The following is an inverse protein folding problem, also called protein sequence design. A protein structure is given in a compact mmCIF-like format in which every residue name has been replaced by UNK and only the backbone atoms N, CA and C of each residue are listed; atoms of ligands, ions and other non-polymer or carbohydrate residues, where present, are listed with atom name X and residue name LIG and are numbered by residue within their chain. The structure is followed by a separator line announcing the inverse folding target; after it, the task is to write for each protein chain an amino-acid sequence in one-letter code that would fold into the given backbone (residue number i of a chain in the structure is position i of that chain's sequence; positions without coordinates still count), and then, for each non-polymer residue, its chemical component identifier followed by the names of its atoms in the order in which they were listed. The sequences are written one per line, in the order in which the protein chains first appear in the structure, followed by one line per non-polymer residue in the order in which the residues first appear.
data_IF_075175777407
#
_entry.id   IF_075175777407
#
_cell.length_a   1.000
_cell.length_b   1.000
_cell.length_c   1.000
_cell.angle_alpha   90.00
_cell.angle_beta   90.00
_cell.angle_gamma   90.00
#
_symmetry.space_group_name_H-M   'P 1'
#
loop_
_entity.id
_entity.type
_entity.pdbx_description
1 polymer ?
#
# COMPACT_ATOMS: atom_id res chain seq x y z
N UNK A 1 15.11 -2.15 5.11
CA UNK A 1 16.31 -1.29 6.12
C UNK A 1 15.90 -2.60 7.33
N UNK A 2 14.92 -1.75 8.22
CA UNK A 2 14.47 -1.88 9.38
C UNK A 2 14.28 -3.46 9.77
N UNK A 3 13.30 -3.78 8.73
CA UNK A 3 12.90 -5.25 9.29
C UNK A 3 13.76 -6.44 9.14
N UNK A 4 15.17 -6.30 8.05
CA UNK A 4 16.56 -7.10 8.50
C UNK A 4 16.66 -7.03 9.29
N UNK A 5 17.51 -6.05 9.98
CA UNK A 5 18.00 -5.41 10.96
C UNK A 5 17.47 -6.02 12.71
N UNK A 6 16.12 -6.21 12.56
CA UNK A 6 15.16 -6.80 13.75
C UNK A 6 15.22 -8.49 13.31
N UNK A 7 15.74 -8.95 12.26
CA UNK A 7 15.83 -10.14 11.96
C UNK A 7 14.66 -11.18 12.24
N UNK A 8 13.34 -10.39 11.69
CA UNK A 8 12.09 -10.33 11.40
C UNK A 8 11.75 -10.71 9.79
N UNK A 9 12.91 -11.67 9.01
CA UNK A 9 12.20 -12.24 7.76
C UNK A 9 11.15 -12.12 7.61
N UNK A 10 10.12 -12.87 8.30
CA UNK A 10 8.96 -13.09 7.71
C UNK A 10 8.10 -11.60 7.93
N UNK A 11 8.63 -10.32 7.75
CA UNK A 11 8.01 -9.71 7.44
C UNK A 11 8.20 -9.27 5.86
N UNK A 12 9.77 -9.50 5.57
CA UNK A 12 9.83 -9.37 4.63
C UNK A 12 9.29 -10.46 3.18
N UNK A 13 8.09 -10.03 3.01
CA UNK A 13 7.09 -10.74 2.00
C UNK A 13 7.49 -10.39 0.68
N UNK A 14 7.62 -11.12 -0.19
CA UNK A 14 6.92 -10.97 -1.86
C UNK A 14 6.73 -9.76 -1.93
N UNK A 15 5.06 -9.51 -1.13
CA UNK A 15 4.33 -8.24 -1.33
C UNK A 15 5.04 -6.97 -1.21
N UNK A 16 6.29 -7.01 0.06
CA UNK A 16 6.83 -5.76 0.76
C UNK A 16 7.78 -5.56 -0.31
N UNK A 17 9.00 -6.38 -1.04
CA UNK A 17 9.81 -6.14 -2.24
C UNK A 17 9.21 -5.50 -3.41
N UNK A 18 8.21 -7.00 -3.89
CA UNK A 18 7.69 -5.73 -5.05
C UNK A 18 6.97 -4.69 -4.97
N UNK A 19 6.33 -4.87 -3.91
CA UNK A 19 5.69 -3.03 -3.85
C UNK A 19 7.09 -1.61 -3.67
N UNK A 20 8.03 -2.16 -2.88
CA UNK A 20 9.25 -1.19 -2.78
C UNK A 20 9.93 -0.69 -4.24
N UNK A 21 10.08 -2.25 -4.64
CA UNK A 21 10.85 -1.67 -5.75
C UNK A 21 9.82 -0.97 -6.84
N UNK A 22 8.96 -1.56 -7.08
CA UNK A 22 7.78 -1.30 -8.14
C UNK A 22 7.30 0.46 -8.29
N UNK A 23 6.75 1.03 -6.51
CA UNK A 23 6.93 2.16 -6.57
C UNK A 23 7.95 3.07 -6.82
N UNK A 24 8.88 2.59 -6.13
CA UNK A 24 9.98 3.57 -6.65
C UNK A 24 10.62 3.64 -8.51
N UNK A 25 10.04 2.59 -8.66
CA UNK A 25 10.44 2.42 -10.64
C UNK A 25 9.35 3.57 -11.12
N UNK A 26 8.04 3.20 -10.65
CA UNK A 26 7.12 4.12 -11.25
C UNK A 26 7.02 5.45 -10.59
N UNK A 27 7.39 5.55 -9.27
CA UNK A 27 7.66 7.16 -8.99
C UNK A 27 9.02 8.09 -9.51
N UNK A 28 9.73 7.46 -9.93
CA UNK A 28 10.99 7.67 -10.88
C UNK A 28 10.61 8.43 -12.34
N UNK A 29 10.16 7.38 -12.92
CA UNK A 29 9.72 7.77 -14.38
C UNK A 29 8.19 8.35 -14.21
N UNK A 30 7.54 8.82 -13.20
CA UNK A 30 6.64 9.60 -12.81
C UNK A 30 6.99 10.60 -13.21
N UNK A 31 8.07 10.92 -12.38
CA UNK A 31 8.68 12.79 -11.70
C UNK A 31 9.44 12.57 -12.90
N UNK A 32 9.93 12.03 -13.66
CA UNK A 32 10.78 11.81 -15.15
C UNK A 32 10.40 12.56 -15.93
N UNK A 33 8.97 11.76 -16.16
CA UNK A 33 8.27 12.04 -17.69
C UNK A 33 6.94 13.14 -17.54
N UNK A 34 6.44 13.10 -16.44
CA UNK A 34 5.47 13.36 -15.93
C UNK A 34 4.79 14.36 -14.46
N UNK A 35 6.03 15.76 -14.50
CA UNK A 35 5.95 16.34 -13.36
C UNK A 35 4.24 17.31 -13.24
N UNK A 36 3.54 16.44 -12.77
CA UNK A 36 2.24 17.32 -12.62
C UNK A 36 1.18 16.07 -12.46
N UNK A 37 -0.16 17.01 -12.35
CA UNK A 37 -1.15 16.20 -12.66
C UNK A 37 -1.89 14.88 -11.85
N UNK A 38 -2.58 14.01 -12.64
CA UNK A 38 -3.29 13.42 -11.65
C UNK A 38 -1.94 12.30 -11.00
N UNK A 39 -1.40 12.29 -11.33
CA UNK A 39 0.05 11.32 -11.09
C UNK A 39 0.43 12.18 -9.44
N UNK A 40 0.07 13.23 -9.11
CA UNK A 40 0.69 13.65 -7.65
C UNK A 40 -0.41 13.31 -6.68
N UNK A 41 -1.84 13.17 -7.11
CA UNK A 41 -3.10 13.05 -6.04
C UNK A 41 -2.63 11.09 -5.32
N UNK A 42 -2.40 10.28 -6.01
CA UNK A 42 -2.22 9.30 -5.52
C UNK A 42 -0.82 9.28 -4.10
N UNK A 43 0.39 10.58 -3.84
CA UNK A 43 1.32 10.96 -2.64
C UNK A 43 0.19 10.94 -1.64
N UNK A 44 -1.08 12.21 -2.28
CA UNK A 44 -1.42 12.86 -0.89
C UNK A 44 -2.21 11.26 0.46
N UNK A 45 -3.29 10.22 -0.46
CA UNK A 45 -3.69 9.58 0.36
C UNK A 45 -2.65 8.40 1.17
N UNK A 46 -1.18 8.41 0.29
CA UNK A 46 -0.60 8.00 0.48
C UNK A 46 0.37 7.90 1.62
N UNK A 47 0.48 9.00 1.99
CA UNK A 47 1.30 9.75 2.88
C UNK A 47 0.46 9.73 3.94
N UNK A 48 -1.02 10.10 4.11
CA UNK A 48 -1.80 10.14 5.44
C UNK A 48 -1.87 8.59 5.80
N UNK A 49 -1.88 7.69 4.94
CA UNK A 49 -1.74 6.34 5.59
C UNK A 49 -0.87 5.75 5.95
N UNK A 50 0.76 6.43 5.56
CA UNK A 50 2.04 6.44 5.62
C UNK A 50 2.08 6.61 7.22
N UNK A 51 1.53 8.04 7.37
CA UNK A 51 1.45 8.70 8.87
C UNK A 51 1.06 7.58 9.91
N UNK A 52 -0.45 7.41 10.02
CA UNK A 52 -1.04 6.22 10.33
C UNK A 52 -0.61 4.66 10.79
N UNK A 53 0.73 4.34 9.77
CA UNK A 53 1.00 3.20 10.16
C UNK A 53 2.34 3.09 10.60
N UNK A 54 3.12 4.31 10.47
CA UNK A 54 4.36 4.82 11.33
C UNK A 54 4.57 4.94 12.71
N UNK A 55 2.94 6.01 13.08
CA UNK A 55 2.44 5.86 14.16
C UNK A 55 1.88 4.82 15.18
N UNK A 56 1.70 3.71 14.24
CA UNK A 56 1.75 1.92 14.63
C UNK A 56 2.89 1.28 14.92
N UNK A 57 3.58 1.99 14.34
CA UNK A 57 5.08 1.33 14.69
C UNK A 57 5.88 1.99 15.86
N UNK A 58 5.85 3.33 15.75
CA UNK A 58 6.67 3.40 17.25
C UNK A 58 5.45 3.28 18.22
N UNK A 59 3.98 3.17 18.28
CA UNK A 59 3.17 2.72 19.33
C UNK A 59 4.07 1.16 19.64
N UNK A 60 4.16 0.30 18.85
CA UNK A 60 4.83 -0.98 19.51
C UNK A 60 5.72 -1.41 19.75
N UNK A 61 6.66 -0.17 19.63
CA UNK A 61 7.99 -0.26 20.04
C UNK A 61 7.72 -0.03 21.71
N UNK A 62 6.72 0.89 22.30
CA UNK A 62 6.45 0.97 24.05
C UNK A 62 6.57 -0.24 24.80
N UNK A 63 6.39 -1.35 24.05
CA UNK A 63 6.04 -2.99 25.30
C UNK A 63 5.66 -3.68 24.55
N UNK A 64 5.80 -4.81 25.42
CA UNK A 64 4.35 -6.13 25.11
C UNK A 64 2.95 -5.89 25.18
N UNK A 65 2.65 -5.42 26.27
CA UNK A 65 1.21 -5.21 26.62
C UNK A 65 0.63 -4.18 25.78
N UNK A 66 1.10 -3.35 24.98
CA UNK A 66 0.99 -2.11 24.42
C UNK A 66 0.81 -2.81 22.65
N UNK A 67 1.72 -3.86 22.30
CA UNK A 67 1.53 -4.72 21.16
C UNK A 67 0.46 -5.77 21.49
N UNK A 68 0.06 -6.47 22.47
CA UNK A 68 -1.29 -6.51 22.48
C UNK A 68 -2.19 -5.73 22.12
N UNK A 69 -2.49 -4.84 22.86
CA UNK A 69 -3.07 -3.66 22.44
C UNK A 69 -3.56 -3.35 21.21
N UNK A 70 -2.63 -3.42 20.62
CA UNK A 70 -2.34 -2.92 19.09
C UNK A 70 -2.15 -4.33 18.17
N UNK A 71 -2.41 -5.27 18.59
CA UNK A 71 -2.44 -6.29 17.73
C UNK A 71 -3.97 -6.40 17.08
N UNK A 72 -5.08 -5.74 18.00
CA UNK A 72 -6.49 -5.65 17.13
C UNK A 72 -6.62 -4.85 16.37
N UNK A 73 -5.39 -3.36 16.56
CA UNK A 73 -5.74 -2.01 15.74
C UNK A 73 -5.10 -2.53 14.15
N UNK A 74 -3.97 -3.68 13.92
CA UNK A 74 -3.28 -3.80 12.87
C UNK A 74 -4.49 -4.35 12.09
N UNK A 75 -5.49 -4.96 12.33
CA UNK A 75 -6.35 -5.54 11.39
C UNK A 75 -7.16 -4.10 10.28
N UNK A 76 -7.67 -3.02 10.88
CA UNK A 76 -8.36 -1.79 10.94
C UNK A 76 -6.91 -0.96 9.91
N UNK A 77 -5.52 -1.11 10.51
CA UNK A 77 -4.59 -0.58 9.82
C UNK A 77 -4.33 -0.93 7.99
N UNK A 78 -4.82 -2.54 8.12
CA UNK A 78 -4.64 -3.03 6.66
C UNK A 78 -6.23 -2.79 5.75
N UNK A 79 -7.04 -3.02 6.23
CA UNK A 79 -8.44 -2.48 6.03
C UNK A 79 -8.09 -0.99 5.38
N UNK A 80 -7.56 -0.10 5.74
CA UNK A 80 -7.27 1.65 5.68
C UNK A 80 -6.35 1.29 4.37
N UNK A 81 -5.23 0.60 4.19
CA UNK A 81 -4.57 0.65 3.10
C UNK A 81 -4.99 0.03 2.02
N UNK A 82 -6.18 -1.23 2.26
CA UNK A 82 -6.68 -1.65 0.95
C UNK A 82 -7.78 -0.59 0.71
N UNK A 83 -8.53 0.24 1.43
CA UNK A 83 -9.42 1.32 1.13
C UNK A 83 -8.40 2.43 0.19
N UNK A 84 -7.13 2.78 0.33
CA UNK A 84 -6.63 3.60 -0.56
C UNK A 84 -6.45 2.94 -1.46
N UNK A 85 -6.25 1.88 -1.76
CA UNK A 85 -6.26 1.04 -2.92
C UNK A 85 -7.34 0.91 -4.20
N UNK A 86 -8.33 0.73 -3.28
CA UNK A 86 -9.61 1.19 -4.24
C UNK A 86 -9.82 2.58 -4.70
N UNK A 87 -9.71 3.80 -3.69
CA UNK A 87 -9.64 5.19 -3.50
C UNK A 87 -8.98 5.21 -4.97
N UNK A 88 -7.57 5.05 -4.82
CA UNK A 88 -6.32 5.09 -6.04
C UNK A 88 -6.63 4.47 -7.60
N UNK A 89 -7.74 3.40 -7.02
CA UNK A 89 -8.20 2.47 -8.58
C UNK A 89 -9.40 3.53 -9.21
N UNK A 90 -10.71 4.09 -8.40
CA UNK A 90 -11.47 5.45 -8.60
C UNK A 90 -10.87 6.10 -9.18
N UNK A 91 -9.77 6.89 -8.72
CA UNK A 91 -9.02 8.05 -9.24
C UNK A 91 -8.40 7.81 -10.51
N UNK A 92 -7.55 6.56 -10.94
CA UNK A 92 -7.22 5.87 -12.33
C UNK A 92 -7.81 6.32 -13.10
N UNK A 93 -9.33 5.32 -12.89
CA UNK A 93 -10.34 5.12 -13.67
C UNK A 93 -10.92 6.58 -14.52
N UNK A 94 -10.83 7.78 -13.79
CA UNK A 94 -11.09 8.59 -14.61
C UNK A 94 -10.07 9.32 -15.51
N UNK A 95 -8.85 8.65 -15.81
CA UNK A 95 -7.87 8.77 -16.39
C UNK A 95 -8.40 8.04 -17.85
N UNK A 96 -9.26 6.97 -17.65
CA UNK A 96 -9.40 6.50 -18.98
C UNK A 96 -10.86 7.25 -19.74
N UNK A 97 -10.82 8.57 -19.33
CA UNK A 97 -12.66 9.23 -19.99
C UNK A 97 -11.59 9.34 -21.25
N UNK A 98 -12.12 9.61 -22.38
CA UNK A 98 -12.30 10.08 -23.85
C UNK A 98 -11.57 11.83 -23.66
N UNK A 99 -12.07 12.41 -23.10
CA UNK A 99 -11.56 13.98 -22.50
C UNK A 99 -10.43 14.27 -21.46
N UNK A 100 -9.29 12.94 -21.35
CA UNK A 100 -8.42 13.49 -20.25
C UNK A 100 -7.48 12.87 -21.35
N UNK A 101 -5.79 14.18 -21.73
CA UNK A 101 -5.21 13.81 -22.21
C UNK A 101 -3.94 13.36 -21.09
N UNK A 102 -4.06 12.38 -21.13
CA UNK A 102 -2.89 11.54 -19.73
C UNK A 102 -2.22 10.70 -20.96
N UNK A 103 -0.94 10.64 -20.79
CA UNK A 103 -0.19 9.89 -20.83
C UNK A 103 -0.53 8.65 -20.96
N UNK A 104 -0.84 7.87 -22.32
CA UNK A 104 -1.70 6.13 -22.42
C UNK A 104 -0.83 5.37 -21.26
N UNK A 105 0.55 5.62 -21.67
CA UNK A 105 2.24 4.77 -21.46
C UNK A 105 1.68 5.05 -19.73
N UNK A 106 1.71 5.77 -18.53
CA UNK A 106 1.74 5.98 -17.64
C UNK A 106 -0.25 5.29 -17.01
N UNK A 107 -1.06 5.33 -17.73
CA UNK A 107 -2.18 4.87 -16.98
C UNK A 107 -2.00 3.12 -17.28
N UNK A 108 -1.47 2.65 -18.44
CA UNK A 108 -1.04 1.57 -18.72
C UNK A 108 0.15 0.82 -18.02
N UNK A 109 0.54 1.32 -17.27
CA UNK A 109 1.70 1.27 -16.09
C UNK A 109 1.49 0.90 -14.87
N UNK A 110 0.43 2.26 -14.59
CA UNK A 110 -0.11 2.29 -13.36
C UNK A 110 -1.34 1.35 -12.95
N UNK A 111 -2.37 1.34 -14.05
CA UNK A 111 -3.49 0.46 -13.77
C UNK A 111 -3.12 -0.96 -13.17
N UNK A 112 -2.44 -1.92 -14.04
CA UNK A 112 -1.70 -2.91 -14.01
C UNK A 112 -1.24 -3.13 -12.50
N UNK A 113 -0.43 -2.23 -12.02
CA UNK A 113 0.08 -2.06 -10.82
C UNK A 113 -0.21 -1.75 -9.53
N UNK A 114 -1.95 -1.49 -9.65
CA UNK A 114 -2.88 -1.35 -8.36
C UNK A 114 -3.72 -2.42 -8.17
N UNK A 115 -3.94 -3.59 -9.77
CA UNK A 115 -4.78 -4.79 -9.49
C UNK A 115 -3.69 -5.65 -8.49
N UNK A 116 -2.36 -5.44 -9.07
CA UNK A 116 -1.65 -6.42 -8.63
C UNK A 116 -1.19 -6.55 -7.11
N UNK A 117 -1.53 -4.94 -6.81
CA UNK A 117 -1.42 -4.27 -4.90
C UNK A 117 -2.35 -4.77 -4.33
N UNK A 118 -3.77 -4.49 -4.38
CA UNK A 118 -4.83 -4.88 -4.37
C UNK A 118 -5.06 -6.37 -4.08
N UNK A 119 -4.64 -7.34 -5.19
CA UNK A 119 -4.42 -8.81 -5.41
C UNK A 119 -4.03 -9.39 -4.16
N UNK A 120 -2.72 -9.31 -4.06
CA UNK A 120 -1.53 -9.12 -2.79
C UNK A 120 -2.03 -8.91 -1.86
N UNK A 121 -2.57 -7.88 -1.45
CA UNK A 121 -2.98 -7.25 0.11
C UNK A 121 -4.46 -7.84 0.62
N UNK A 122 -5.46 -8.35 -0.30
CA UNK A 122 -6.16 -9.03 -0.44
C UNK A 122 -6.30 -10.36 0.11
N UNK A 123 -4.93 -11.19 -0.58
CA UNK A 123 -4.48 -12.71 -0.40
C UNK A 123 -3.78 -12.38 1.04
N UNK A 124 -3.00 -11.40 1.19
CA UNK A 124 -2.92 -11.63 2.72
C UNK A 124 -3.77 -11.54 3.70
N UNK A 125 -4.67 -10.43 3.10
CA UNK A 125 -5.69 -10.14 4.58
C UNK A 125 -6.79 -11.57 5.21
N UNK A 126 -6.92 -12.26 3.58
CA UNK A 126 -7.50 -13.36 3.69
C UNK A 126 -6.98 -14.71 4.56
N UNK A 127 -5.27 -14.73 4.10
CA UNK A 127 -4.17 -15.35 4.90
C UNK A 127 -4.28 -15.08 6.68
N UNK A 128 -4.21 -14.13 6.69
CA UNK A 128 -3.87 -12.86 8.60
C UNK A 128 -4.49 -13.41 8.75
N UNK A 129 -6.10 -12.67 8.83
CA UNK A 129 -7.27 -12.60 9.35
C UNK A 129 -8.37 -13.87 9.22
N UNK A 130 -9.00 -14.07 8.02
CA UNK A 130 -10.17 -14.54 7.79
C UNK A 130 -9.68 -16.37 8.15
N UNK A 131 -8.52 -16.57 7.92
CA UNK A 131 -8.03 -18.33 8.17
C UNK A 131 -8.02 -18.56 9.39
N UNK A 132 -7.99 -16.96 10.50
CA UNK A 132 -7.62 -17.22 11.90
C UNK A 132 -8.71 -17.46 12.47
N UNK A 133 -9.93 -16.54 12.19
CA UNK A 133 -11.45 -16.69 12.52
C UNK A 133 -11.81 -17.74 12.36
N UNK A 134 -11.64 -18.22 11.48
CA UNK A 134 -11.82 -19.47 11.28
C UNK A 134 -11.66 -21.17 12.28
N UNK A 135 -10.81 -20.62 12.66
CA UNK A 135 -9.37 -21.94 13.83
C UNK A 135 -9.71 -21.52 14.88
N UNK A 136 -10.25 -20.18 15.87
CA UNK A 136 -11.01 -19.70 17.00
C UNK A 136 -12.50 -19.97 17.16
#
# INVERSE_FOLDING_TARGET
MFFVLRKKQNQVSFLHVYHHISTIGIGYLGSKYLPGGMVTFPIMPNTLVHVLMYTYYLLALQGPDMQKKLAKFKKYLTAIQMLQFVVLAVHASQALSPTCDVHMAASLLFMPNLVVFFYLFYKFYIKTYRNKEKKE
#
